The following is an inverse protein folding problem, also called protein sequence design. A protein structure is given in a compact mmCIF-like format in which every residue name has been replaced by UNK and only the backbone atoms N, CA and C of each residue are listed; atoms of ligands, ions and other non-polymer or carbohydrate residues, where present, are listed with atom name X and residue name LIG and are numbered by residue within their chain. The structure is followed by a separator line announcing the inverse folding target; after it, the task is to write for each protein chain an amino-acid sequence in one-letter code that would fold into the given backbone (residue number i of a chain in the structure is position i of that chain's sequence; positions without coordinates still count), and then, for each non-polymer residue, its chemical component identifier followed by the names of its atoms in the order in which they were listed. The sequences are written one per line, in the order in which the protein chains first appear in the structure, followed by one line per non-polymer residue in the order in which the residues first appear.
data_IF_512148179984
#
_entry.id   IF_512148179984
#
_cell.length_a   1.000
_cell.length_b   1.000
_cell.length_c   1.000
_cell.angle_alpha   90.00
_cell.angle_beta   90.00
_cell.angle_gamma   90.00
#
_symmetry.space_group_name_H-M   'P 1'
#
loop_
_entity.id
_entity.type
_entity.pdbx_description
1 polymer ?
#
# COMPACT_ATOMS: atom_id res chain seq x y z
N UNK A 1 6.59 -7.90 7.34
CA UNK A 1 6.61 -6.45 7.19
C UNK A 1 5.23 -5.88 7.88
N UNK A 2 5.79 -4.89 8.06
CA UNK A 2 5.16 -3.82 9.27
C UNK A 2 4.08 -2.82 8.32
N UNK A 3 2.55 -3.08 9.03
CA UNK A 3 1.60 -2.58 8.39
C UNK A 3 0.97 -1.60 10.01
N UNK A 4 0.72 -0.23 9.37
CA UNK A 4 0.16 0.71 10.49
C UNK A 4 -1.05 1.25 9.85
N UNK A 5 -2.25 1.67 10.93
CA UNK A 5 -3.11 1.89 11.00
C UNK A 5 -2.92 3.35 12.03
N UNK A 6 -3.35 4.73 11.09
CA UNK A 6 -3.29 6.01 11.63
C UNK A 6 -4.77 6.80 11.20
N UNK A 7 -4.65 7.72 12.07
CA UNK A 7 -5.65 9.06 11.69
C UNK A 7 -5.54 9.99 11.63
N UNK A 8 -5.55 10.56 10.59
CA UNK A 8 -5.20 12.04 10.50
C UNK A 8 -6.95 12.73 10.64
N UNK A 9 -6.47 13.93 11.37
CA UNK A 9 -7.30 15.26 11.73
C UNK A 9 -6.85 16.92 11.78
N UNK A 10 -7.55 17.82 11.50
CA UNK A 10 -7.03 19.40 12.01
C UNK A 10 -6.41 18.59 13.41
N UNK A 11 -5.75 20.05 13.84
CA UNK A 11 -5.59 20.28 15.36
C UNK A 11 -6.52 20.86 16.15
N UNK A 12 -7.70 21.34 15.17
CA UNK A 12 -8.97 21.85 15.38
C UNK A 12 -10.08 20.97 15.30
N UNK A 13 -10.38 19.72 16.34
CA UNK A 13 -11.63 18.88 15.89
C UNK A 13 -11.59 18.51 17.44
N UNK A 14 -13.40 17.77 17.36
CA UNK A 14 -13.36 17.43 18.79
C UNK A 14 -12.90 15.93 18.55
N UNK A 15 -12.13 16.18 20.12
CA UNK A 15 -11.23 14.77 20.68
C UNK A 15 -12.15 13.70 20.76
N UNK A 16 -13.35 13.63 21.76
CA UNK A 16 -14.20 12.42 21.64
C UNK A 16 -14.67 11.68 20.29
N UNK A 17 -15.32 12.75 19.40
CA UNK A 17 -15.78 11.89 18.03
C UNK A 17 -15.02 11.61 17.29
N UNK A 18 -13.58 12.26 17.38
CA UNK A 18 -12.50 11.37 16.65
C UNK A 18 -12.20 9.94 17.19
N UNK A 19 -11.76 9.98 18.63
CA UNK A 19 -11.35 9.13 18.77
C UNK A 19 -12.50 7.89 18.90
N UNK A 20 -13.91 7.92 19.27
CA UNK A 20 -14.10 6.81 19.00
C UNK A 20 -14.73 6.24 17.87
N UNK A 21 -14.72 7.65 16.25
CA UNK A 21 -14.62 7.20 15.01
C UNK A 21 -13.71 6.14 14.76
N UNK A 22 -12.05 6.71 14.66
CA UNK A 22 -11.24 5.82 14.98
C UNK A 22 -11.03 4.15 15.58
N UNK A 23 -11.46 3.96 16.88
CA UNK A 23 -11.90 2.99 17.42
C UNK A 23 -12.52 2.03 16.97
N UNK A 24 -13.68 3.02 15.76
CA UNK A 24 -14.62 1.61 14.88
C UNK A 24 -14.42 1.26 14.10
N UNK A 25 -12.99 2.40 13.24
CA UNK A 25 -12.20 2.13 12.33
C UNK A 25 -11.30 0.80 12.02
N UNK A 26 -10.32 1.08 13.41
CA UNK A 26 -9.64 0.07 13.68
C UNK A 26 -10.13 -1.43 13.89
N UNK A 27 -11.15 -1.37 15.11
CA UNK A 27 -11.51 -2.65 15.24
C UNK A 27 -12.00 -3.38 14.30
N UNK A 28 -12.73 -3.08 13.23
CA UNK A 28 -13.25 -3.56 11.67
C UNK A 28 -12.10 -3.81 10.74
N UNK A 29 -10.78 -3.17 10.75
CA UNK A 29 -9.96 -3.34 10.23
C UNK A 29 -8.44 -4.45 10.92
N UNK A 30 -8.90 -4.73 12.04
CA UNK A 30 -7.55 -5.58 12.94
C UNK A 30 -8.14 -6.87 13.07
N UNK A 31 -9.35 -7.52 12.56
CA UNK A 31 -10.07 -9.08 12.30
C UNK A 31 -9.49 -9.55 11.09
N UNK A 32 -9.05 -8.75 10.08
CA UNK A 32 -8.79 -9.52 8.75
C UNK A 32 -7.25 -9.00 8.78
N UNK A 33 -7.08 -7.47 9.12
CA UNK A 33 -5.36 -7.13 8.77
C UNK A 33 -4.17 -7.71 10.00
N UNK A 34 -3.66 -9.01 9.88
CA UNK A 34 -2.58 -9.75 10.74
C UNK A 34 -1.61 -8.71 10.73
N UNK A 35 -1.12 -8.59 11.95
CA UNK A 35 -0.18 -7.38 12.56
C UNK A 35 -0.34 -6.12 11.90
N UNK A 36 -1.80 -5.44 12.38
CA UNK A 36 -1.64 -4.14 12.02
C UNK A 36 -1.70 -3.08 13.25
N UNK A 37 -0.67 -2.41 13.42
CA UNK A 37 -0.13 -1.59 14.40
C UNK A 37 -0.90 -0.78 14.24
N UNK A 38 -1.77 0.00 15.58
CA UNK A 38 -2.35 1.32 15.91
C UNK A 38 -1.06 2.46 16.51
N UNK A 39 -1.02 3.61 15.60
CA UNK A 39 0.16 4.52 16.13
C UNK A 39 -1.10 6.11 16.20
N UNK A 40 -2.34 6.07 16.30
CA UNK A 40 -2.99 7.38 17.04
C UNK A 40 -2.81 7.96 16.23
N UNK A 41 -3.67 9.03 16.96
CA UNK A 41 -3.84 10.41 16.09
C UNK A 41 -2.69 11.38 15.39
N UNK A 42 -3.17 11.85 14.41
CA UNK A 42 -1.74 12.91 13.89
C UNK A 42 -2.41 13.84 12.96
N UNK A 43 -2.00 15.17 14.04
CA UNK A 43 -2.49 16.63 14.04
C UNK A 43 -1.44 17.36 13.82
N UNK A 44 0.12 17.04 13.49
CA UNK A 44 0.80 17.22 12.79
C UNK A 44 2.22 16.83 11.80
N UNK A 45 2.94 17.31 10.82
CA UNK A 45 3.37 16.79 10.01
C UNK A 45 4.76 15.94 10.66
N UNK A 46 5.11 16.18 11.72
CA UNK A 46 6.34 16.06 12.15
C UNK A 46 6.14 13.99 12.44
N UNK A 47 5.18 14.08 12.86
CA UNK A 47 4.58 12.39 13.18
C UNK A 47 4.34 11.69 12.21
N UNK A 48 4.28 12.26 10.80
CA UNK A 48 4.27 11.65 9.64
C UNK A 48 5.08 10.74 9.20
N UNK A 49 7.09 11.47 9.45
CA UNK A 49 8.29 10.88 9.63
C UNK A 49 8.60 9.63 9.98
N UNK A 50 7.54 9.60 11.17
CA UNK A 50 7.38 7.87 12.16
C UNK A 50 7.14 7.31 11.40
N UNK A 51 6.13 7.20 10.53
CA UNK A 51 6.08 5.96 9.34
C UNK A 51 6.53 5.38 8.10
N UNK A 52 7.54 6.19 8.52
CA UNK A 52 8.86 6.19 7.30
C UNK A 52 9.18 4.17 7.76
N UNK A 53 9.17 3.51 8.70
CA UNK A 53 9.39 2.36 9.02
C UNK A 53 8.57 1.18 8.46
N UNK A 54 7.12 1.82 8.57
CA UNK A 54 6.18 0.74 8.00
C UNK A 54 6.46 0.68 6.30
N UNK A 55 5.96 -0.55 5.92
CA UNK A 55 5.83 -0.98 4.64
C UNK A 55 4.26 -0.96 3.82
N UNK A 56 3.26 -0.49 4.69
CA UNK A 56 2.16 -0.31 4.24
C UNK A 56 1.40 0.70 5.09
N UNK A 57 0.87 1.93 5.02
CA UNK A 57 0.40 2.77 6.22
C UNK A 57 -1.41 3.17 5.46
N UNK A 58 -1.81 2.73 6.56
CA UNK A 58 -3.82 2.82 6.41
C UNK A 58 -4.13 4.01 7.08
N UNK A 59 -4.26 5.07 6.81
CA UNK A 59 -4.47 6.51 7.22
C UNK A 59 -6.33 6.60 6.65
N UNK A 60 -6.83 6.77 7.73
CA UNK A 60 -8.15 7.25 8.34
C UNK A 60 -8.23 8.89 8.07
N UNK A 61 -8.85 9.40 7.47
CA UNK A 61 -9.03 11.01 7.15
C UNK A 61 -10.35 11.44 8.07
N UNK A 62 -10.33 11.65 9.12
CA UNK A 62 -11.37 11.80 10.09
C UNK A 62 -11.86 13.00 10.20
N UNK A 63 -10.94 14.29 9.59
CA UNK A 63 -11.60 15.57 9.78
C UNK A 63 -11.01 16.01 8.07
N UNK A 64 -12.06 17.41 8.03
CA UNK A 64 -11.05 18.58 7.15
C UNK A 64 -9.98 19.18 8.10
N UNK A 65 -9.32 20.02 6.81
CA UNK A 65 -7.82 20.50 7.13
C UNK A 65 -7.10 19.90 7.35
N UNK A 66 -7.21 18.41 6.81
CA UNK A 66 -6.11 17.65 7.33
C UNK A 66 -5.38 17.25 5.82
N UNK A 67 -4.78 17.83 5.00
CA UNK A 67 -5.01 17.51 3.37
C UNK A 67 -3.12 17.58 3.64
N UNK A 68 -2.61 18.75 4.01
CA UNK A 68 -1.41 18.74 4.07
C UNK A 68 -0.90 17.61 5.05
N UNK A 69 -1.60 16.34 6.03
CA UNK A 69 -1.25 15.46 6.29
C UNK A 69 -1.33 14.34 5.12
N UNK A 70 -2.31 14.05 4.63
CA UNK A 70 -3.04 13.47 3.46
C UNK A 70 -1.87 13.59 3.19
N UNK A 71 -1.07 14.75 2.03
CA UNK A 71 -0.09 15.06 1.19
C UNK A 71 0.97 14.17 1.71
N UNK A 72 1.68 14.59 2.72
CA UNK A 72 2.90 14.46 3.57
C UNK A 72 2.74 12.81 3.95
N UNK A 73 2.25 12.07 3.59
CA UNK A 73 2.07 10.49 3.72
C UNK A 73 1.74 9.89 2.54
N UNK A 74 2.06 10.90 1.06
CA UNK A 74 2.65 10.39 0.09
C UNK A 74 3.67 10.28 -0.55
N UNK A 75 4.53 11.24 0.42
CA UNK A 75 6.15 12.16 0.11
C UNK A 75 6.99 10.28 1.01
N UNK A 76 6.41 9.64 1.97
CA UNK A 76 7.07 8.88 2.38
C UNK A 76 7.25 7.63 1.10
N UNK A 77 6.88 7.48 0.18
CA UNK A 77 7.38 6.89 -1.29
C UNK A 77 6.65 5.49 -1.17
N UNK A 78 5.71 5.00 0.17
CA UNK A 78 5.24 3.58 0.56
C UNK A 78 3.77 3.85 0.36
N UNK A 79 3.41 2.54 -0.12
CA UNK A 79 1.49 1.96 -0.64
C UNK A 79 0.87 3.24 0.61
N UNK A 80 0.02 3.63 0.35
CA UNK A 80 -1.24 4.18 1.21
C UNK A 80 -2.46 3.84 0.91
N UNK A 81 -3.20 3.54 1.90
CA UNK A 81 -4.89 3.58 1.83
C UNK A 81 -5.35 4.70 2.50
N UNK A 82 -5.85 5.61 1.66
CA UNK A 82 -6.73 6.44 2.54
C UNK A 82 -7.65 6.13 2.54
N UNK A 83 -8.54 6.67 3.75
CA UNK A 83 -9.92 6.00 4.29
C UNK A 83 -10.55 7.52 4.45
N UNK A 84 -11.38 7.86 3.77
CA UNK A 84 -12.18 9.10 4.10
C UNK A 84 -13.47 8.81 4.93
N UNK A 85 -13.64 9.46 5.99
CA UNK A 85 -14.71 9.27 7.47
C UNK A 85 -15.88 9.54 5.98
N UNK A 86 -17.17 9.72 6.69
CA UNK A 86 -18.45 9.89 5.71
C UNK A 86 -18.97 11.54 6.41
N UNK A 87 -18.12 11.79 7.59
CA UNK A 87 -18.78 13.48 8.52
C UNK A 87 -17.07 14.41 8.09
N UNK A 88 -17.66 15.40 8.75
CA UNK A 88 -16.16 16.16 9.48
C UNK A 88 -15.89 16.50 8.40
N UNK A 89 -16.31 17.26 6.97
CA UNK A 89 -15.60 17.50 6.20
C UNK A 89 -13.99 16.07 5.51
N UNK A 90 -14.12 15.32 5.91
CA UNK A 90 -13.34 14.33 5.67
C UNK A 90 -13.43 13.93 4.07
N UNK A 91 -14.39 13.26 3.18
CA UNK A 91 -14.33 13.32 1.90
C UNK A 91 -13.66 14.79 1.13
N UNK A 92 -14.22 15.76 1.05
CA UNK A 92 -13.86 16.96 0.38
C UNK A 92 -12.12 17.31 0.64
N UNK A 93 -11.61 16.86 1.88
CA UNK A 93 -10.58 17.09 2.54
C UNK A 93 -9.17 15.90 1.44
N UNK A 94 -9.68 14.58 1.61
CA UNK A 94 -9.41 13.87 0.62
C UNK A 94 -9.45 14.10 -0.54
N UNK A 95 -10.56 14.62 -1.07
CA UNK A 95 -10.67 14.89 -3.10
C UNK A 95 -9.57 16.11 -3.40
N UNK A 96 -9.14 17.26 -2.29
CA UNK A 96 -8.26 17.95 -2.31
C UNK A 96 -6.80 17.89 -2.69
N UNK A 97 -6.65 17.24 -1.52
CA UNK A 97 -5.44 16.16 -1.48
C UNK A 97 -4.88 15.04 -2.57
N UNK A 98 -5.91 14.42 -3.08
CA UNK A 98 -5.85 13.41 -3.76
C UNK A 98 -4.72 13.97 -5.21
N UNK A 99 -5.11 14.82 -5.93
CA UNK A 99 -4.23 15.36 -6.86
C UNK A 99 -3.07 15.11 -6.96
N UNK A 100 -2.30 15.80 -5.52
CA UNK A 100 -1.45 16.13 -5.32
C UNK A 100 -0.40 14.87 -4.65
N UNK A 101 -1.58 13.71 -4.33
CA UNK A 101 -0.94 12.73 -3.66
C UNK A 101 -0.68 11.88 -5.10
N UNK A 102 -1.40 11.50 -6.06
CA UNK A 102 -1.44 10.88 -7.29
C UNK A 102 -0.08 11.19 -8.31
N UNK A 103 0.11 12.67 -7.88
CA UNK A 103 1.19 13.26 -8.55
C UNK A 103 2.33 12.92 -8.01
N UNK A 104 2.57 13.27 -6.57
CA UNK A 104 3.88 12.46 -5.73
C UNK A 104 3.69 10.84 -5.39
N UNK A 105 2.86 10.20 -5.37
CA UNK A 105 3.17 8.74 -4.98
C UNK A 105 1.89 7.87 -5.90
N UNK A 106 2.29 6.86 -6.97
CA UNK A 106 1.60 6.33 -8.21
C UNK A 106 1.23 5.35 -7.05
N UNK A 107 1.21 4.72 -5.63
CA UNK A 107 1.22 3.87 -5.04
C UNK A 107 0.08 3.99 -3.80
N UNK A 108 -1.19 4.71 -4.20
CA UNK A 108 -1.85 5.44 -3.29
C UNK A 108 -3.29 4.98 -3.46
N UNK A 109 -4.21 4.60 -2.63
CA UNK A 109 -5.97 4.14 -2.69
C UNK A 109 -6.33 4.87 -1.94
N UNK A 110 -7.27 5.53 -2.85
CA UNK A 110 -8.42 6.74 -1.82
C UNK A 110 -10.16 5.23 -1.61
N UNK A 111 -10.31 5.32 -0.94
CA UNK A 111 -11.33 4.97 -0.27
C UNK A 111 -12.24 5.76 0.49
N UNK A 112 -13.41 5.89 -0.12
CA UNK A 112 -14.71 6.95 -0.27
C UNK A 112 -15.51 6.43 1.07
N UNK A 113 -16.32 6.65 1.83
CA UNK A 113 -17.08 6.22 2.68
C UNK A 113 -17.64 5.29 2.41
N UNK A 114 -17.88 3.70 2.98
CA UNK A 114 -18.29 2.28 2.59
C UNK A 114 -18.80 1.70 4.41
N UNK A 115 -19.67 0.92 3.67
CA UNK A 115 -20.00 0.43 4.89
C UNK A 115 -19.05 -0.52 5.76
N UNK A 116 -18.94 -0.92 7.17
CA UNK A 116 -18.44 -1.75 7.97
C UNK A 116 -17.78 -2.58 6.65
N UNK A 117 -18.72 -3.54 6.37
CA UNK A 117 -18.20 -5.13 5.81
C UNK A 117 -17.93 -4.43 4.24
N UNK A 118 -18.06 -3.87 3.77
CA UNK A 118 -17.64 -3.36 2.62
C UNK A 118 -16.50 -2.78 2.36
N UNK A 119 -16.01 -2.34 3.02
CA UNK A 119 -14.43 -1.47 3.97
C UNK A 119 -13.56 -2.72 4.31
N UNK A 120 -13.77 -4.01 4.98
CA UNK A 120 -13.14 -4.35 5.66
C UNK A 120 -12.79 -5.16 4.11
N UNK A 121 -13.67 -6.22 3.44
CA UNK A 121 -13.38 -6.82 2.49
C UNK A 121 -12.46 -6.17 1.61
N UNK A 122 -12.49 -5.03 1.09
CA UNK A 122 -12.20 -4.15 -0.08
C UNK A 122 -10.32 -3.90 0.43
N UNK A 123 -10.33 -3.14 1.93
CA UNK A 123 -9.12 -2.96 2.47
C UNK A 123 -8.36 -4.60 2.64
N UNK A 124 -8.83 -5.48 3.32
CA UNK A 124 -8.00 -6.90 3.35
C UNK A 124 -7.55 -7.39 1.88
N UNK A 125 -8.46 -7.07 0.37
CA UNK A 125 -7.88 -7.45 -0.73
C UNK A 125 -7.07 -6.32 -1.33
N UNK A 126 -6.76 -5.45 -1.31
CA UNK A 126 -6.15 -4.13 -1.31
C UNK A 126 -4.30 -4.38 -0.68
N UNK A 127 -4.62 -4.81 1.15
CA UNK A 127 -3.70 -5.04 1.45
C UNK A 127 -3.26 -6.51 0.62
N UNK A 128 -3.62 -7.72 0.71
CA UNK A 128 -3.06 -8.42 0.19
C UNK A 128 -2.28 -8.53 -1.13
N UNK A 129 -3.24 -7.70 -1.96
CA UNK A 129 -2.26 -7.34 -3.29
C UNK A 129 -1.09 -6.72 -3.42
N UNK A 130 -1.30 -5.57 -2.36
CA UNK A 130 0.29 -5.41 -2.18
C UNK A 130 1.34 -6.27 -0.95
N UNK A 131 0.95 -6.53 -0.26
CA UNK A 131 1.51 -8.08 0.46
C UNK A 131 2.60 -8.55 -0.61
N UNK A 132 1.69 -9.07 -1.50
CA UNK A 132 1.97 -10.08 -2.91
C UNK A 132 3.03 -9.20 -3.74
N UNK A 133 2.62 -8.16 -3.77
CA UNK A 133 3.59 -7.48 -4.73
C UNK A 133 4.73 -7.04 -4.51
N UNK A 134 4.77 -6.98 -2.96
CA UNK A 134 6.70 -6.77 -2.36
C UNK A 134 6.57 -7.52 -2.22
N UNK A 135 6.43 -9.26 -1.91
CA UNK A 135 7.01 -10.48 -1.48
C UNK A 135 7.68 -10.56 -3.30
N UNK A 136 7.13 -10.42 -4.06
CA UNK A 136 7.76 -10.80 -5.64
C UNK A 136 9.01 -9.80 -5.70
N UNK A 137 9.72 -8.51 -5.33
CA UNK A 137 10.83 -8.07 -4.92
C UNK A 137 11.69 -9.06 -4.64
N UNK A 138 12.87 -9.42 -5.21
CA UNK A 138 14.29 -10.01 -5.08
C UNK A 138 14.12 -11.36 -5.40
N UNK A 139 13.10 -12.37 -5.94
CA UNK A 139 12.82 -13.37 -6.40
C UNK A 139 13.71 -13.45 -7.95
N UNK A 140 14.04 -14.66 -7.87
CA UNK A 140 14.70 -15.07 -9.09
C UNK A 140 13.73 -15.93 -9.59
N UNK A 141 13.81 -15.87 -10.80
CA UNK A 141 13.34 -16.59 -11.69
C UNK A 141 14.05 -17.33 -12.64
N UNK A 142 13.96 -18.95 -12.99
CA UNK A 142 15.18 -19.60 -13.55
C UNK A 142 14.15 -20.02 -14.94
N UNK A 143 14.67 -19.65 -16.00
CA UNK A 143 15.06 -19.32 -17.25
C UNK A 143 15.24 -20.74 -18.54
N UNK A 144 14.73 -21.93 -18.49
CA UNK A 144 15.84 -22.97 -18.82
C UNK A 144 15.96 -23.20 -20.44
N UNK A 145 16.29 -23.36 -21.30
CA UNK A 145 17.07 -23.26 -22.07
C UNK A 145 16.39 -22.03 -23.54
N UNK A 146 15.85 -20.96 -22.50
CA UNK A 146 15.67 -19.65 -23.13
C UNK A 146 14.38 -19.88 -23.76
N UNK A 147 13.69 -18.82 -24.83
CA UNK A 147 12.27 -18.82 -25.30
C UNK A 147 11.91 -19.05 -26.59
N UNK A 148 11.52 -20.15 -27.44
CA UNK A 148 11.37 -20.71 -28.58
C UNK A 148 11.39 -19.54 -29.62
N UNK A 149 11.81 -19.70 -30.67
CA UNK A 149 12.40 -19.12 -31.34
C UNK A 149 10.62 -18.52 -31.99
N UNK A 150 10.08 -19.25 -32.27
CA UNK A 150 8.93 -19.04 -33.20
C UNK A 150 7.81 -18.16 -31.64
N UNK A 151 8.39 -17.97 -30.96
CA UNK A 151 7.52 -17.31 -29.88
C UNK A 151 7.60 -15.66 -29.77
N UNK A 152 5.98 -15.60 -30.03
CA UNK A 152 5.97 -13.80 -30.72
C UNK A 152 5.88 -13.36 -29.40
N UNK A 153 4.70 -13.35 -28.43
CA UNK A 153 4.30 -12.53 -27.07
C UNK A 153 4.88 -12.75 -26.18
N UNK A 154 5.41 -14.07 -26.18
CA UNK A 154 6.38 -14.66 -24.88
C UNK A 154 7.86 -13.79 -24.79
N UNK A 155 7.87 -12.70 -25.35
CA UNK A 155 9.22 -12.00 -25.69
C UNK A 155 9.59 -11.01 -24.19
N UNK A 156 9.81 -11.66 -23.10
CA UNK A 156 9.75 -10.16 -22.36
C UNK A 156 11.07 -9.64 -21.82
N UNK A 157 11.07 -8.65 -22.06
CA UNK A 157 12.14 -8.14 -21.39
C UNK A 157 12.48 -8.18 -20.36
N UNK A 158 13.97 -8.90 -19.79
CA UNK A 158 14.35 -9.47 -18.14
C UNK A 158 14.68 -7.75 -17.76
N UNK A 159 14.75 -7.00 -18.23
CA UNK A 159 14.91 -5.75 -17.75
C UNK A 159 13.80 -4.93 -17.10
N UNK A 160 13.01 -5.12 -17.54
CA UNK A 160 11.63 -4.41 -17.17
C UNK A 160 10.91 -5.28 -16.60
N UNK A 161 11.24 -6.82 -16.26
CA UNK A 161 10.27 -7.46 -15.36
C UNK A 161 11.30 -7.38 -13.97
N UNK A 162 12.46 -6.82 -13.72
CA UNK A 162 13.46 -6.40 -12.89
C UNK A 162 12.88 -5.29 -12.21
N UNK A 163 12.49 -4.16 -13.07
CA UNK A 163 12.69 -2.53 -13.19
C UNK A 163 11.15 -2.53 -12.65
N UNK A 164 10.22 -3.09 -12.91
CA UNK A 164 9.02 -2.98 -12.48
C UNK A 164 8.02 -4.12 -11.14
N UNK A 165 8.68 -5.20 -11.12
CA UNK A 165 8.61 -6.27 -10.47
C UNK A 165 9.25 -6.64 -8.97
N UNK A 166 10.57 -5.97 -9.30
CA UNK A 166 11.74 -6.55 -8.76
C UNK A 166 12.35 -8.30 -8.97
N UNK A 167 11.42 -8.85 -9.96
CA UNK A 167 12.26 -10.06 -9.85
C UNK A 167 13.70 -10.11 -11.19
N UNK A 168 14.32 -10.83 -10.74
CA UNK A 168 15.59 -11.19 -11.63
C UNK A 168 15.44 -12.38 -12.43
N UNK A 169 15.28 -12.76 -13.93
CA UNK A 169 15.05 -13.57 -15.08
C UNK A 169 16.84 -13.62 -15.14
N UNK A 170 16.63 -15.34 -14.67
CA UNK A 170 17.98 -15.86 -15.11
C UNK A 170 18.22 -17.17 -15.78
N UNK A 171 18.92 -17.07 -17.07
CA UNK A 171 18.99 -17.96 -18.21
C UNK A 171 19.38 -19.10 -17.10
N UNK A 172 18.96 -20.26 -17.32
CA UNK A 172 19.69 -21.39 -17.48
C UNK A 172 19.96 -22.41 -18.71
N UNK A 173 21.22 -22.48 -19.14
CA UNK A 173 20.88 -23.31 -20.05
C UNK A 173 20.69 -24.86 -19.98
N UNK A 174 20.65 -25.61 -20.80
CA UNK A 174 19.78 -26.92 -21.06
C UNK A 174 21.08 -27.90 -20.31
N UNK A 175 22.52 -27.42 -21.10
CA UNK A 175 23.24 -28.72 -20.28
C UNK A 175 23.67 -28.63 -18.73
N UNK A 176 23.72 -27.15 -18.49
CA UNK A 176 23.61 -27.23 -16.55
C UNK A 176 22.62 -28.24 -16.39
N UNK A 177 21.23 -27.77 -16.55
CA UNK A 177 20.71 -29.14 -16.02
C UNK A 177 20.53 -30.39 -16.11
N UNK A 178 21.38 -30.73 -17.43
CA UNK A 178 21.33 -32.41 -18.20
C UNK A 178 22.77 -32.50 -16.95
N UNK A 179 23.55 -32.14 -16.45
CA UNK A 179 24.24 -32.50 -15.98
C UNK A 179 24.36 -32.03 -14.24
N UNK A 180 23.20 -31.34 -13.84
CA UNK A 180 22.95 -31.43 -12.66
C UNK A 180 21.68 -33.04 -12.40
N UNK A 181 20.76 -33.76 -13.71
CA UNK A 181 20.64 -34.47 -13.52
C UNK A 181 20.82 -35.98 -13.54
N UNK A 182 21.90 -35.70 -14.35
CA UNK A 182 22.53 -36.89 -14.14
C UNK A 182 23.71 -37.28 -13.22
N UNK A 183 23.82 -36.42 -12.05
CA UNK A 183 24.84 -36.59 -10.93
C UNK A 183 23.75 -37.35 -10.45
#
# INVERSE_FOLDING_TARGET
MRKCFVVLASPIHDKSTVEEIASTYFKVLKNNIADLEYKGLITDSVKINKLKNYDIIIALVATGGSEQLIINTAFLKKPVILIAHSSMNSLPALLEAKPIVDRVNSKSWALFPLSSQDLEEKIGRIVNGIEKAISLKGLRLGLIGGISSWLVYSRVDPWLVKEKLGIEIIEVPLDEVYDAYNK
#
